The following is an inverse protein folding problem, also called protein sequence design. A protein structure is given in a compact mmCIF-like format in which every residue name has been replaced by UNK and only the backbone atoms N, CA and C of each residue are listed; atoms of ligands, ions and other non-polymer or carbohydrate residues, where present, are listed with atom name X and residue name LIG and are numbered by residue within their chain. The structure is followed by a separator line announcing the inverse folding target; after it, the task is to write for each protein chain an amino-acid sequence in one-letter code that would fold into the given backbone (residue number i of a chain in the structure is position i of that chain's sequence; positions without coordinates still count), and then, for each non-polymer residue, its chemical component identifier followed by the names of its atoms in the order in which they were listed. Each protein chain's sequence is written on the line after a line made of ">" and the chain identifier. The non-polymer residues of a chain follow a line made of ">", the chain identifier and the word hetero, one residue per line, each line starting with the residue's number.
data_IF_588774015157
#
_entry.id   IF_588774015157
#
_cell.length_a   1.000
_cell.length_b   1.000
_cell.length_c   1.000
_cell.angle_alpha   90.00
_cell.angle_beta   90.00
_cell.angle_gamma   90.00
#
_symmetry.space_group_name_H-M   'P 1'
#
loop_
_entity.id
_entity.type
_entity.pdbx_description
1 polymer ?
#
# COMPACT_ATOMS: atom_id res chain seq x y z
N UNK A 1 -14.54 8.76 -29.57
CA UNK A 1 -15.41 8.69 -28.34
C UNK A 1 -14.63 8.19 -27.04
N UNK A 2 -13.26 8.40 -26.80
CA UNK A 2 -12.53 7.40 -25.67
C UNK A 2 -12.77 7.80 -24.46
N UNK A 3 -13.32 6.96 -24.04
CA UNK A 3 -13.53 6.60 -22.56
C UNK A 3 -12.11 6.88 -21.68
N UNK A 4 -11.83 8.04 -21.58
CA UNK A 4 -10.30 8.14 -20.00
C UNK A 4 -10.86 7.45 -18.81
N UNK A 5 -10.36 6.41 -18.88
CA UNK A 5 -10.15 5.60 -17.82
C UNK A 5 -9.36 6.65 -16.82
N UNK A 6 -9.52 7.51 -16.04
CA UNK A 6 -9.07 8.15 -15.03
C UNK A 6 -8.62 7.11 -13.90
N UNK A 7 -8.15 5.87 -13.71
CA UNK A 7 -7.80 5.60 -12.73
C UNK A 7 -7.37 6.19 -11.38
N UNK A 8 -7.47 7.12 -11.05
CA UNK A 8 -7.13 8.20 -10.05
C UNK A 8 -6.22 7.39 -8.63
N UNK A 9 -5.05 6.90 -9.19
CA UNK A 9 -4.19 6.54 -7.93
C UNK A 9 -4.08 8.45 -7.19
N UNK A 10 -4.66 8.09 -5.59
CA UNK A 10 -4.30 9.21 -4.99
C UNK A 10 -3.20 8.60 -3.56
N UNK A 11 -2.82 9.99 -3.09
CA UNK A 11 -2.22 9.53 -2.06
C UNK A 11 -2.46 11.02 -0.85
N UNK A 12 -2.25 10.55 0.39
CA UNK A 12 -2.78 11.37 1.33
C UNK A 12 -1.63 10.58 2.38
N UNK A 13 -0.90 12.36 3.29
CA UNK A 13 0.22 11.68 4.08
C UNK A 13 -0.01 12.98 5.45
N UNK A 14 0.08 12.41 6.39
CA UNK A 14 0.19 12.90 7.83
C UNK A 14 1.28 12.36 8.49
N UNK A 15 2.02 13.01 9.50
CA UNK A 15 2.67 12.27 10.54
C UNK A 15 3.08 11.33 10.93
N UNK A 16 1.59 10.56 10.57
CA UNK A 16 1.61 9.40 11.28
C UNK A 16 0.99 7.94 10.46
N UNK A 17 0.62 8.60 9.14
CA UNK A 17 0.07 7.63 7.91
C UNK A 17 0.31 7.98 6.96
N UNK A 18 0.83 7.37 5.74
CA UNK A 18 0.59 7.56 4.72
C UNK A 18 -0.39 6.71 3.91
N UNK A 19 -1.38 6.88 3.45
CA UNK A 19 -2.48 5.82 2.45
C UNK A 19 -2.76 6.31 1.04
N UNK A 20 -1.95 5.38 0.12
CA UNK A 20 -2.21 5.26 -1.15
C UNK A 20 -3.52 4.47 -1.23
N UNK A 21 -4.47 5.15 -2.11
CA UNK A 21 -6.08 4.97 -2.91
C UNK A 21 -5.40 4.65 -4.14
N UNK A 22 -5.58 3.42 -4.42
CA UNK A 22 -5.16 2.86 -6.10
C UNK A 22 -6.56 3.42 -6.83
N UNK A 23 -7.52 3.59 -6.24
CA UNK A 23 -9.15 3.76 -6.57
C UNK A 23 -9.71 2.53 -6.95
N UNK A 24 -9.06 1.77 -7.08
CA UNK A 24 -10.07 0.55 -6.81
C UNK A 24 -9.62 -0.49 -6.32
N UNK A 25 -9.98 -1.95 -6.18
CA UNK A 25 -10.04 -3.08 -5.65
C UNK A 25 -8.80 -4.14 -6.76
N UNK A 26 -7.46 -3.91 -6.15
CA UNK A 26 -6.42 -4.61 -7.09
C UNK A 26 -5.90 -5.88 -6.17
N UNK A 27 -5.02 -7.07 -7.20
CA UNK A 27 -4.44 -8.23 -6.61
C UNK A 27 -3.32 -7.45 -6.54
N UNK A 28 -2.31 -7.56 -5.31
CA UNK A 28 -1.32 -7.44 -5.31
C UNK A 28 -0.57 -8.19 -4.58
N UNK A 29 1.06 -8.62 -5.39
CA UNK A 29 1.55 -9.82 -4.68
C UNK A 29 2.48 -8.57 -3.67
N UNK A 30 2.86 -9.76 -1.95
CA UNK A 30 3.80 -8.98 -1.42
C UNK A 30 4.72 -9.92 -0.88
N UNK A 31 5.58 -9.42 0.11
CA UNK A 31 6.70 -10.79 0.91
C UNK A 31 5.49 -12.01 1.25
N UNK A 32 4.36 -11.74 1.91
CA UNK A 32 3.80 -12.52 2.89
C UNK A 32 2.34 -13.23 1.99
N UNK A 33 3.04 -13.28 0.29
CA UNK A 33 1.76 -13.96 -0.56
C UNK A 33 0.68 -13.08 -1.21
N UNK A 34 -0.27 -13.12 -1.97
CA UNK A 34 -1.14 -12.42 -2.51
C UNK A 34 -2.15 -11.88 -1.97
N UNK A 35 -2.43 -10.82 -1.84
CA UNK A 35 -3.36 -10.09 -1.27
C UNK A 35 -4.21 -8.80 -1.84
N UNK A 36 -5.80 -8.91 -1.91
CA UNK A 36 -6.56 -7.92 -2.47
C UNK A 36 -6.60 -6.29 -1.69
N UNK A 37 -6.57 -5.36 -1.82
CA UNK A 37 -6.67 -4.04 -1.55
C UNK A 37 -7.34 -3.04 -2.39
N UNK A 38 -7.41 -2.29 -1.92
CA UNK A 38 -7.87 -0.94 -2.93
C UNK A 38 -6.81 0.03 -1.90
N UNK A 39 -6.57 0.16 -0.60
CA UNK A 39 -6.00 0.66 -0.08
C UNK A 39 -4.30 0.17 0.32
N UNK A 40 -3.16 0.75 0.37
CA UNK A 40 -2.10 0.32 1.02
C UNK A 40 -1.89 1.32 2.30
N UNK A 41 -1.34 1.43 3.17
CA UNK A 41 -1.62 2.24 4.51
C UNK A 41 -0.14 1.87 5.30
N UNK A 42 0.85 2.76 5.47
CA UNK A 42 1.46 2.60 5.93
C UNK A 42 1.39 3.67 7.27
N UNK A 43 1.64 2.91 8.38
CA UNK A 43 1.35 3.23 9.40
C UNK A 43 3.25 3.82 10.23
N UNK A 44 3.06 5.03 11.02
CA UNK A 44 4.26 5.26 12.04
C UNK A 44 4.37 4.49 13.25
N UNK A 45 5.12 3.63 13.75
CA UNK A 45 5.14 2.73 14.36
C UNK A 45 6.46 1.86 14.68
N UNK A 46 6.74 0.93 16.04
CA UNK A 46 7.78 0.09 16.00
C UNK A 46 7.77 -1.01 15.53
N UNK A 47 8.61 -1.25 14.15
CA UNK A 47 8.22 -2.97 13.70
C UNK A 47 8.41 -4.07 14.06
N UNK A 48 7.33 -4.69 14.01
CA UNK A 48 6.69 -6.00 14.68
C UNK A 48 5.65 -6.63 14.06
N UNK A 49 4.81 -5.94 13.29
CA UNK A 49 3.50 -7.25 12.50
C UNK A 49 3.33 -6.68 10.91
N UNK A 50 3.64 -7.31 10.16
CA UNK A 50 2.90 -7.28 8.87
C UNK A 50 1.58 -8.14 9.34
N UNK A 51 0.34 -7.35 9.86
CA UNK A 51 -0.50 -8.10 10.12
C UNK A 51 -1.52 -8.03 9.14
N UNK A 52 -1.91 -9.17 8.22
CA UNK A 52 -2.59 -10.31 7.49
C UNK A 52 -3.95 -10.57 7.85
N UNK A 53 -4.70 -9.84 7.96
CA UNK A 53 -6.09 -9.80 8.50
C UNK A 53 -6.06 -10.82 10.08
N UNK A 54 -5.83 -10.37 11.23
CA UNK A 54 -5.50 -10.48 12.59
C UNK A 54 -6.49 -9.13 13.72
N UNK A 55 -7.23 -9.32 14.39
CA UNK A 55 -7.81 -8.47 14.93
C UNK A 55 -6.37 -7.92 15.76
N UNK A 56 -6.39 -6.70 15.45
CA UNK A 56 -4.98 -5.75 15.92
C UNK A 56 -5.15 -4.37 15.77
N UNK A 57 -3.87 -3.45 16.49
CA UNK A 57 -3.62 -2.24 16.34
C UNK A 57 -3.30 -1.21 15.43
N UNK A 58 -3.67 -1.93 13.97
CA UNK A 58 -3.52 -1.15 12.56
C UNK A 58 -5.10 -0.86 12.54
N UNK A 59 -5.86 -1.96 12.81
CA UNK A 59 -6.99 -1.80 12.40
C UNK A 59 -7.93 -0.57 12.53
N UNK A 60 -7.52 -0.49 13.98
CA UNK A 60 -7.97 1.00 15.07
C UNK A 60 -7.66 1.88 14.00
N UNK A 61 -6.39 2.22 13.97
CA UNK A 61 -6.36 3.57 13.90
C UNK A 61 -6.73 3.00 11.83
N UNK A 62 -6.37 2.76 11.51
CA UNK A 62 -7.17 2.89 10.14
C UNK A 62 -8.92 2.97 10.23
N UNK A 63 -9.82 2.26 10.96
CA UNK A 63 -10.65 3.15 11.10
C UNK A 63 -11.18 4.68 11.71
N UNK A 64 -10.08 4.99 12.51
CA UNK A 64 -9.52 6.68 13.19
C UNK A 64 -9.70 7.32 11.88
N UNK A 65 -9.34 6.71 11.00
CA UNK A 65 -8.53 7.45 9.64
C UNK A 65 -9.82 7.38 8.38
N UNK A 66 -10.78 6.62 8.84
CA UNK A 66 -11.62 6.84 7.88
C UNK A 66 -11.87 5.65 6.70
N UNK A 67 -10.40 4.80 6.71
CA UNK A 67 -10.16 3.89 6.00
C UNK A 67 -10.75 2.31 6.03
N UNK A 68 -11.58 2.13 5.30
CA UNK A 68 -11.99 0.58 5.46
C UNK A 68 -11.06 -0.53 6.17
N UNK A 69 -10.82 -1.29 6.69
CA UNK A 69 -9.96 -2.38 6.93
C UNK A 69 -9.95 -3.49 6.13
N UNK A 70 -11.21 -4.07 5.45
CA UNK A 70 -10.93 -4.98 4.66
C UNK A 70 -10.48 -4.61 3.65
N UNK A 71 -10.40 -3.83 3.22
CA UNK A 71 -9.79 -3.35 1.59
C UNK A 71 -8.68 -3.22 2.20
N UNK A 72 -7.76 -3.16 3.27
CA UNK A 72 -6.37 -2.27 2.96
C UNK A 72 -5.38 -3.08 3.45
N UNK A 73 -4.33 -2.95 2.75
CA UNK A 73 -2.82 -3.68 2.93
C UNK A 73 -2.41 -2.34 3.91
N UNK A 74 -1.60 -3.31 5.10
CA UNK A 74 -1.24 -2.27 6.30
C UNK A 74 0.01 -2.93 6.45
N UNK A 75 1.17 -1.84 6.26
CA UNK A 75 2.22 -1.50 6.74
C UNK A 75 2.47 -1.13 8.11
N UNK A 76 3.88 -1.51 9.12
CA UNK A 76 3.51 -0.41 9.89
C UNK A 76 5.03 -0.52 10.42
N UNK A 77 5.59 0.66 10.11
CA UNK A 77 7.21 0.94 10.01
C UNK A 77 7.61 1.46 11.18
N UNK A 78 9.00 1.43 11.29
CA UNK A 78 9.44 2.70 11.97
C UNK A 78 10.43 3.98 10.86
N UNK A 79 9.62 4.29 10.04
CA UNK A 79 9.90 5.32 9.22
C UNK A 79 8.86 6.44 9.15
N UNK A 80 9.55 7.67 8.74
CA UNK A 80 8.76 8.74 9.17
C UNK A 80 7.92 8.68 7.78
N UNK A 81 6.61 9.11 7.69
CA UNK A 81 5.74 8.76 6.32
C UNK A 81 5.51 9.49 5.48
N UNK A 82 6.18 11.29 6.17
CA UNK A 82 6.50 12.37 5.16
C UNK A 82 8.47 12.04 4.64
N UNK A 83 8.25 10.99 4.82
CA UNK A 83 10.12 10.81 4.00
C UNK A 83 9.69 9.93 2.86
N UNK A 84 8.83 9.68 2.36
CA UNK A 84 8.29 9.09 0.97
C UNK A 84 8.72 9.91 -0.35
N UNK A 85 8.88 8.81 -1.39
CA UNK A 85 9.36 9.45 -2.55
C UNK A 85 8.30 8.57 -3.28
N UNK A 86 7.86 9.05 -4.91
CA UNK A 86 6.99 8.52 -5.83
C UNK A 86 7.32 8.83 -6.86
N UNK A 87 8.09 7.98 -7.67
CA UNK A 87 8.64 8.27 -9.00
C UNK A 87 8.51 7.53 -10.11
N UNK A 88 8.47 7.26 -11.03
CA UNK A 88 8.50 6.01 -12.09
C UNK A 88 7.52 4.40 -11.47
N UNK A 89 6.13 5.31 -10.91
CA UNK A 89 5.10 4.03 -10.69
C UNK A 89 5.49 3.78 -9.14
N UNK A 90 6.61 3.89 -8.80
CA UNK A 90 7.23 3.40 -7.85
C UNK A 90 6.71 4.30 -6.35
N UNK A 91 6.15 3.81 -5.46
CA UNK A 91 6.17 4.55 -3.80
C UNK A 91 7.18 3.75 -3.28
N UNK A 92 8.20 4.80 -2.78
CA UNK A 92 8.98 4.52 -1.59
C UNK A 92 8.96 4.75 -0.46
N UNK A 93 9.58 3.94 0.48
CA UNK A 93 9.83 4.41 2.33
C UNK A 93 10.77 3.71 2.39
N UNK A 94 11.61 3.85 3.61
CA UNK A 94 12.47 3.27 3.94
C UNK A 94 11.58 1.90 4.60
N UNK A 95 12.45 0.84 3.70
CA UNK A 95 12.07 -0.42 4.29
C UNK A 95 10.82 -1.41 3.43
N UNK A 96 9.70 0.21 2.84
CA UNK A 96 9.23 -0.54 1.75
C UNK A 96 9.33 0.02 0.31
N UNK A 97 8.54 -1.22 -0.61
CA UNK A 97 8.51 -0.75 -1.85
C UNK A 97 6.83 -1.01 -2.00
N UNK A 98 6.35 0.14 -2.85
CA UNK A 98 5.29 -0.50 -3.75
C UNK A 98 5.07 0.47 -5.34
N UNK A 99 5.30 -0.90 -5.93
CA UNK A 99 5.24 -0.99 -7.54
C UNK A 99 4.11 -1.13 -7.89
N UNK A 100 3.60 -0.01 -8.92
CA UNK A 100 2.24 0.35 -9.03
C UNK A 100 1.81 -0.05 -10.56
N UNK A 101 3.07 -0.26 -11.38
CA UNK A 101 2.96 -0.43 -12.57
C UNK A 101 3.92 -2.13 -12.98
N UNK A 102 3.94 -3.30 -11.95
CA UNK A 102 3.95 -4.38 -12.35
C UNK A 102 5.11 -4.51 -11.46
N UNK A 103 5.59 -5.98 -11.63
CA UNK A 103 6.79 -6.47 -11.18
C UNK A 103 8.06 -5.44 -11.18
N UNK A 104 9.06 -5.31 -10.52
CA UNK A 104 10.19 -4.75 -10.82
C UNK A 104 10.71 -5.81 -10.79
N UNK A 105 12.37 -5.85 -11.82
CA UNK A 105 13.52 -6.84 -12.00
C UNK A 105 13.97 -7.61 -10.78
N UNK A 106 14.03 -6.66 -9.20
CA UNK A 106 14.40 -7.11 -8.68
C UNK A 106 13.70 -6.32 -6.90
N UNK A 107 14.15 -6.98 -5.77
CA UNK A 107 13.39 -6.64 -4.68
C UNK A 107 14.14 -6.05 -3.59
N UNK A 108 14.38 -5.32 -3.17
CA UNK A 108 15.88 -4.72 -2.24
C UNK A 108 15.12 -4.12 -0.54
N UNK A 109 13.80 -4.57 -0.93
CA UNK A 109 13.57 -4.24 0.42
C UNK A 109 12.77 -5.72 1.64
N UNK A 110 12.70 -5.16 2.87
CA UNK A 110 12.04 -6.73 3.33
C UNK A 110 10.38 -6.23 3.44
N UNK A 111 9.75 -5.38 3.20
CA UNK A 111 8.54 -5.05 3.16
C UNK A 111 8.46 -4.63 1.05
N UNK A 112 7.45 -5.39 0.45
CA UNK A 112 6.54 -4.98 -0.80
C UNK A 112 5.47 -5.05 -1.09
N UNK A 113 4.69 -4.50 -2.16
CA UNK A 113 4.01 -4.60 -2.63
C UNK A 113 3.88 -4.23 -4.41
N UNK A 114 3.46 -5.27 -4.99
CA UNK A 114 3.37 -4.83 -6.05
C UNK A 114 1.96 -5.21 -6.84
N UNK A 115 1.37 -4.27 -7.59
CA UNK A 115 0.17 -4.27 -8.40
C UNK A 115 0.12 -5.14 -9.63
N UNK A 116 0.00 -6.52 -9.49
CA UNK A 116 -0.14 -7.33 -10.46
C UNK A 116 -1.18 -6.67 -11.34
N UNK A 117 -0.93 -6.66 -12.66
CA UNK A 117 -2.13 -6.85 -13.64
C UNK A 117 -2.96 -7.82 -13.69
N UNK A 118 -4.59 -7.23 -13.83
CA UNK A 118 -5.59 -7.75 -13.86
C UNK A 118 -5.20 -8.90 -14.92
N UNK A 119 -5.59 -9.97 -14.86
CA UNK A 119 -5.91 -10.71 -15.74
C UNK A 119 -7.31 -10.50 -16.67
N UNK A 120 -6.93 -9.59 -17.60
CA UNK A 120 -8.56 -9.22 -18.38
C UNK A 120 -9.08 -10.08 -18.54
N UNK A 121 -10.41 -10.37 -18.41
CA UNK A 121 -11.46 -10.75 -19.75
C UNK A 121 -10.68 -11.77 -20.49
#
# INVERSE_FOLDING_TARGET
>A
MNVLEAHRTSLKVTGELLLLDLGEVRRLETQDGPALARYVAVLRGQVGQCSRQGRGFPQLRLLRAGVPPGESLAYVLDADPLEFTLEEGVLRLPGLRVYLEGPPPFVETPFYAVVTPGEGP
#
